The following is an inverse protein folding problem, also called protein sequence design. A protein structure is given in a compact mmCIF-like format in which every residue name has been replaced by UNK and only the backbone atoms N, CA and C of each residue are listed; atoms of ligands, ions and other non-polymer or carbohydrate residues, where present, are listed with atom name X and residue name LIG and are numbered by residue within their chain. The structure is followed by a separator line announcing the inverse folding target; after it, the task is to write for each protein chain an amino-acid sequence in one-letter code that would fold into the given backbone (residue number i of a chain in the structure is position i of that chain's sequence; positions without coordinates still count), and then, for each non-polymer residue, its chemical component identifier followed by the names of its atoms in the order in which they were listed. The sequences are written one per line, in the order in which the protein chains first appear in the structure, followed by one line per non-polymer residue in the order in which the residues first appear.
data_IF_120455870953
#
_entry.id   IF_120455870953
#
_cell.length_a   1.000
_cell.length_b   1.000
_cell.length_c   1.000
_cell.angle_alpha   90.00
_cell.angle_beta   90.00
_cell.angle_gamma   90.00
#
_symmetry.space_group_name_H-M   'P 1'
#
loop_
_entity.id
_entity.type
_entity.pdbx_description
1 polymer ?
#
# COMPACT_ATOMS: atom_id res chain seq x y z
N UNK A 1 -22.36 33.62 -5.36
CA UNK A 1 -20.88 33.76 -5.03
C UNK A 1 -19.95 32.72 -5.15
N UNK A 2 -19.14 32.84 -6.85
CA UNK A 2 -18.44 31.75 -7.39
C UNK A 2 -16.98 31.56 -6.85
N UNK A 3 -17.16 30.15 -6.90
CA UNK A 3 -16.22 29.85 -6.06
C UNK A 3 -14.89 29.32 -6.87
N UNK A 4 -13.37 30.30 -7.13
CA UNK A 4 -12.44 30.29 -7.52
C UNK A 4 -12.22 28.83 -8.16
N UNK A 5 -12.61 28.43 -9.81
CA UNK A 5 -11.87 27.27 -9.88
C UNK A 5 -9.96 27.12 -9.94
N UNK A 6 -9.86 26.28 -8.40
CA UNK A 6 -8.82 25.37 -7.70
C UNK A 6 -7.62 24.98 -8.84
N UNK A 7 -6.62 25.24 -8.96
CA UNK A 7 -5.81 25.35 -10.05
C UNK A 7 -5.77 23.59 -10.42
N UNK A 8 -6.26 22.73 -11.33
CA UNK A 8 -6.38 21.21 -11.01
C UNK A 8 -5.23 21.05 -10.92
N UNK A 9 -4.30 20.20 -10.05
CA UNK A 9 -3.23 19.43 -9.96
C UNK A 9 -2.78 18.44 -11.39
N UNK A 10 -1.45 18.45 -11.67
CA UNK A 10 -1.14 18.27 -13.14
C UNK A 10 -1.40 15.92 -12.52
N UNK A 11 -1.37 16.11 -11.60
CA UNK A 11 -2.01 14.75 -11.50
C UNK A 11 -3.15 14.03 -12.00
N UNK A 12 -4.02 14.60 -12.13
CA UNK A 12 -5.67 14.47 -13.34
C UNK A 12 -5.15 14.06 -14.22
N UNK A 13 -3.69 14.18 -14.80
CA UNK A 13 -3.56 13.53 -15.87
C UNK A 13 -3.50 11.83 -15.88
N UNK A 14 -3.12 11.40 -15.01
CA UNK A 14 -3.41 10.10 -14.26
C UNK A 14 -4.45 9.40 -14.64
N UNK A 15 -5.78 10.12 -14.32
CA UNK A 15 -6.98 9.86 -14.07
C UNK A 15 -7.37 8.68 -14.88
N UNK A 16 -7.27 8.66 -16.17
CA UNK A 16 -7.25 7.55 -17.07
C UNK A 16 -6.49 6.11 -16.66
N UNK A 17 -5.22 6.36 -16.18
CA UNK A 17 -4.80 4.91 -15.91
C UNK A 17 -5.57 4.43 -14.39
N UNK A 18 -5.51 5.53 -13.39
CA UNK A 18 -5.80 4.96 -12.11
C UNK A 18 -7.79 4.05 -12.30
N UNK A 19 -8.73 4.41 -12.99
CA UNK A 19 -9.74 4.09 -13.44
C UNK A 19 -9.90 2.75 -13.94
N UNK A 20 -8.58 2.27 -14.35
CA UNK A 20 -8.37 0.79 -14.60
C UNK A 20 -7.53 0.19 -13.72
N UNK A 21 -7.40 0.68 -12.73
CA UNK A 21 -6.83 -0.56 -11.46
C UNK A 21 -8.01 -0.80 -10.67
N UNK A 22 -8.42 -2.24 -11.00
CA UNK A 22 -8.93 -3.19 -10.15
C UNK A 22 -9.12 -2.20 -8.32
N UNK A 23 -9.91 -1.80 -7.96
CA UNK A 23 -10.33 -1.54 -6.55
C UNK A 23 -11.43 -2.88 -5.71
N UNK A 24 -11.00 -2.69 -4.73
CA UNK A 24 -12.28 -3.36 -3.51
C UNK A 24 -13.41 -2.53 -3.49
N UNK A 25 -14.55 -2.81 -3.79
CA UNK A 25 -15.59 -1.86 -3.15
C UNK A 25 -16.08 -1.89 -1.88
N UNK A 26 -16.40 -0.98 -1.08
CA UNK A 26 -16.84 -0.88 0.10
C UNK A 26 -18.49 -1.12 0.32
N UNK A 27 -18.24 -2.00 1.72
CA UNK A 27 -19.42 -2.85 1.67
C UNK A 27 -20.56 -1.76 2.07
N UNK A 28 -21.79 -1.69 1.29
CA UNK A 28 -22.97 -0.59 1.19
C UNK A 28 -23.37 -1.40 2.73
N UNK A 29 -23.73 -2.17 3.27
CA UNK A 29 -23.99 -2.64 4.64
C UNK A 29 -23.41 -2.37 5.97
N UNK A 30 -24.26 -1.88 6.85
CA UNK A 30 -23.12 -1.73 7.95
C UNK A 30 -22.74 -3.54 8.38
N UNK A 31 -21.42 -3.50 8.58
CA UNK A 31 -20.79 -4.76 9.10
C UNK A 31 -20.57 -4.97 10.60
N UNK A 32 -21.11 -6.14 10.69
CA UNK A 32 -20.91 -6.16 12.33
C UNK A 32 -19.44 -6.30 12.93
N UNK A 33 -19.26 -6.59 13.96
CA UNK A 33 -17.81 -6.59 14.49
C UNK A 33 -17.34 -8.26 14.25
N UNK A 34 -18.36 -9.17 14.66
CA UNK A 34 -17.75 -10.40 14.56
C UNK A 34 -17.76 -10.59 13.06
N UNK A 35 -18.25 -10.31 11.91
CA UNK A 35 -17.78 -9.99 10.76
C UNK A 35 -16.36 -9.38 10.53
N UNK A 36 -16.10 -8.42 11.12
CA UNK A 36 -15.21 -7.85 10.85
C UNK A 36 -14.05 -8.43 11.37
N UNK A 37 -14.01 -9.31 11.97
CA UNK A 37 -13.02 -10.04 13.02
C UNK A 37 -12.43 -11.12 12.32
N UNK A 38 -13.86 -11.87 11.66
CA UNK A 38 -13.64 -12.95 11.05
C UNK A 38 -12.87 -12.69 9.91
N UNK A 39 -13.12 -11.04 8.93
CA UNK A 39 -12.49 -11.13 7.73
C UNK A 39 -11.05 -10.94 7.97
N UNK A 40 -10.48 -10.08 9.05
CA UNK A 40 -9.10 -9.99 9.39
C UNK A 40 -8.17 -11.32 10.15
N UNK A 41 -9.28 -12.33 11.03
CA UNK A 41 -8.53 -13.59 10.65
C UNK A 41 -8.46 -14.56 9.26
N UNK A 42 -9.23 -14.09 8.01
CA UNK A 42 -8.79 -14.74 7.01
C UNK A 42 -7.74 -14.31 6.29
N UNK A 43 -7.94 -12.99 6.22
CA UNK A 43 -6.75 -11.96 5.71
C UNK A 43 -4.77 -12.41 6.18
N UNK A 44 -5.02 -12.62 7.44
CA UNK A 44 -4.07 -13.09 8.49
C UNK A 44 -3.28 -14.53 8.33
N UNK A 45 -4.41 -15.42 7.93
CA UNK A 45 -4.01 -16.73 7.39
C UNK A 45 -3.31 -16.82 5.89
N UNK A 46 -4.01 -16.45 5.10
CA UNK A 46 -4.10 -15.99 3.62
C UNK A 46 -1.92 -15.36 3.66
N UNK A 47 -2.29 -14.05 4.57
CA UNK A 47 -0.88 -13.44 4.91
C UNK A 47 0.52 -14.39 5.78
N UNK A 48 -0.38 -15.72 6.10
CA UNK A 48 0.81 -16.65 6.83
C UNK A 48 1.27 -17.37 5.67
N UNK A 49 -0.12 -17.84 4.65
CA UNK A 49 0.65 -18.68 3.84
C UNK A 49 1.44 -18.57 2.73
N UNK A 50 1.44 -16.94 2.49
CA UNK A 50 2.21 -16.37 1.64
C UNK A 50 3.35 -16.28 1.88
N UNK A 51 3.79 -16.06 3.11
CA UNK A 51 5.48 -16.03 3.64
C UNK A 51 5.75 -17.22 3.79
N UNK A 52 5.51 -18.29 3.84
CA UNK A 52 5.73 -19.51 3.58
C UNK A 52 5.90 -20.36 1.97
N UNK A 53 5.26 -19.78 1.22
CA UNK A 53 5.49 -19.94 -0.06
C UNK A 53 6.82 -19.82 -1.08
N UNK A 54 7.77 -20.03 -1.22
CA UNK A 54 9.12 -19.20 -1.69
C UNK A 54 8.85 -19.09 -3.27
N UNK A 55 9.67 -18.01 -3.39
CA UNK A 55 9.58 -17.36 -4.55
C UNK A 55 10.39 -18.04 -5.27
N UNK A 56 9.97 -18.28 -6.58
CA UNK A 56 10.23 -19.45 -7.62
C UNK A 56 11.39 -18.73 -8.44
N UNK A 57 12.83 -19.52 -8.13
CA UNK A 57 13.81 -18.81 -9.03
C UNK A 57 14.93 -18.31 -8.05
N UNK A 58 14.84 -18.00 -6.49
CA UNK A 58 15.81 -17.43 -6.03
C UNK A 58 16.34 -18.67 -5.49
N UNK A 59 18.12 -18.39 -5.75
CA UNK A 59 18.78 -18.87 -5.09
C UNK A 59 18.69 -18.85 -3.13
N UNK A 60 18.40 -19.51 -2.50
CA UNK A 60 18.23 -19.69 -0.97
C UNK A 60 19.68 -18.79 -0.11
N UNK A 61 20.39 -18.37 -1.04
CA UNK A 61 21.77 -17.49 -0.32
C UNK A 61 21.38 -15.84 -0.79
N UNK A 62 20.98 -15.57 -1.82
CA UNK A 62 20.96 -14.32 -2.76
C UNK A 62 20.03 -13.37 -1.85
N UNK A 63 19.37 -13.65 -1.00
CA UNK A 63 18.05 -12.60 0.19
C UNK A 63 19.13 -12.25 1.49
N UNK A 64 20.23 -13.07 1.42
CA UNK A 64 21.39 -12.61 2.86
C UNK A 64 21.87 -11.16 2.68
N UNK A 65 21.42 -10.25 1.94
CA UNK A 65 22.14 -9.20 2.26
C UNK A 65 22.12 -8.55 3.40
N UNK A 66 22.87 -8.22 4.57
CA UNK A 66 22.17 -8.07 5.78
C UNK A 66 22.26 -6.09 5.69
N UNK A 67 22.19 -5.30 4.46
CA UNK A 67 21.65 -4.48 4.76
C UNK A 67 20.40 -3.62 4.84
N UNK A 68 19.39 -4.18 4.81
CA UNK A 68 17.87 -4.52 5.63
C UNK A 68 17.51 -4.93 6.56
N UNK A 69 18.50 -5.30 7.89
CA UNK A 69 18.43 -6.31 8.34
C UNK A 69 16.99 -5.64 9.48
N UNK A 70 17.10 -4.38 9.91
CA UNK A 70 15.71 -4.02 10.69
C UNK A 70 15.39 -2.94 10.26
N UNK A 71 15.09 -2.58 8.57
CA UNK A 71 13.90 -2.48 7.57
C UNK A 71 13.11 -3.48 7.53
N UNK A 72 13.71 -4.77 7.33
CA UNK A 72 12.86 -5.73 7.05
C UNK A 72 11.54 -6.10 8.01
N UNK A 73 12.34 -5.84 9.29
CA UNK A 73 10.92 -6.13 10.51
C UNK A 73 9.73 -5.02 10.32
N UNK A 74 10.27 -3.66 10.24
CA UNK A 74 9.13 -2.66 9.83
C UNK A 74 7.83 -2.64 8.75
N UNK A 75 8.89 -3.46 7.51
CA UNK A 75 8.27 -4.01 6.17
C UNK A 75 7.80 -5.19 6.47
N UNK A 76 7.80 -5.71 7.29
CA UNK A 76 7.23 -7.06 7.35
C UNK A 76 7.03 -7.64 6.28
N UNK A 77 8.72 -7.94 5.91
CA UNK A 77 9.42 -8.82 4.88
C UNK A 77 10.05 -9.66 5.02
N UNK A 78 9.69 -10.89 4.18
CA UNK A 78 10.63 -12.31 4.80
C UNK A 78 11.05 -12.59 3.21
N UNK A 79 12.62 -12.38 3.17
CA UNK A 79 13.57 -12.91 2.13
C UNK A 79 13.31 -14.40 1.31
N UNK A 80 12.94 -14.54 0.45
CA UNK A 80 12.94 -15.76 -0.61
C UNK A 80 11.70 -16.28 -0.07
N UNK A 81 10.88 -15.53 0.32
CA UNK A 81 9.17 -15.24 0.34
C UNK A 81 8.46 -14.41 -0.88
N UNK A 82 7.51 -14.87 -1.15
CA UNK A 82 6.54 -13.89 -1.71
C UNK A 82 6.03 -12.48 -1.33
N UNK A 83 6.45 -12.49 -0.15
CA UNK A 83 6.47 -11.25 0.96
C UNK A 83 7.73 -10.74 1.11
N UNK A 84 8.61 -10.92 0.12
CA UNK A 84 9.84 -10.62 -0.12
C UNK A 84 10.02 -8.84 -0.11
N UNK A 85 9.27 -7.95 -0.04
CA UNK A 85 8.86 -6.52 -0.33
C UNK A 85 8.20 -6.53 0.97
N UNK A 86 7.45 -6.96 1.25
CA UNK A 86 6.52 -7.02 2.35
C UNK A 86 5.63 -5.96 1.98
N UNK A 87 5.03 -5.20 3.20
CA UNK A 87 4.11 -3.45 3.02
C UNK A 87 5.11 -2.55 2.04
N UNK A 88 6.38 -2.75 2.09
CA UNK A 88 7.56 -2.30 1.82
C UNK A 88 6.66 -0.33 0.38
N UNK A 89 6.15 -0.93 -0.74
CA UNK A 89 6.29 -0.15 -1.85
C UNK A 89 5.09 0.24 -1.69
N UNK A 90 3.81 -0.51 -0.76
CA UNK A 90 2.76 0.78 -0.09
C UNK A 90 3.23 1.73 0.96
N UNK A 91 4.05 1.46 1.66
CA UNK A 91 4.63 2.50 2.92
C UNK A 91 5.06 3.47 2.21
N UNK A 92 5.83 3.21 1.60
CA UNK A 92 7.26 4.13 0.50
C UNK A 92 6.35 4.88 -0.69
N UNK A 93 5.39 4.75 -1.23
CA UNK A 93 4.45 5.36 -1.89
C UNK A 93 3.84 6.35 -1.18
N UNK A 94 3.18 5.87 -0.24
CA UNK A 94 2.42 6.85 1.15
C UNK A 94 3.53 8.09 1.57
N UNK A 95 4.84 7.51 1.62
CA UNK A 95 5.68 8.39 2.24
C UNK A 95 5.75 9.29 0.91
N UNK A 96 6.29 9.20 0.19
CA UNK A 96 6.84 10.45 -1.21
C UNK A 96 5.70 11.07 -1.05
N UNK A 97 4.27 10.41 -1.19
CA UNK A 97 2.96 11.67 -1.53
C UNK A 97 2.58 12.65 -0.47
N UNK A 98 2.91 11.87 0.84
CA UNK A 98 3.18 12.80 1.95
C UNK A 98 3.78 13.69 2.49
N UNK A 99 5.51 13.21 1.56
CA UNK A 99 6.52 14.57 1.83
C UNK A 99 6.22 15.24 0.32
N UNK A 100 5.74 15.33 -1.36
CA UNK A 100 5.55 16.09 -2.24
C UNK A 100 4.01 17.13 -2.28
N UNK A 101 2.89 16.57 -0.92
CA UNK A 101 2.05 17.16 -0.75
C UNK A 101 2.43 18.38 0.66
N UNK A 102 3.15 17.74 1.78
CA UNK A 102 3.83 18.69 2.85
C UNK A 102 4.42 19.51 2.38
N UNK A 103 5.54 19.58 1.10
CA UNK A 103 6.40 20.44 0.69
C UNK A 103 6.32 21.66 -0.10
N UNK A 104 4.65 21.62 -0.72
CA UNK A 104 3.83 22.01 -1.39
C UNK A 104 4.00 21.89 -3.26
N UNK A 105 4.96 21.03 -3.14
CA UNK A 105 5.25 20.78 -4.51
C UNK A 105 3.92 20.39 -4.90
N UNK A 106 3.05 19.66 -4.89
CA UNK A 106 1.46 19.19 -5.03
C UNK A 106 1.00 20.03 -4.49
N UNK A 107 0.50 20.57 -5.21
CA UNK A 107 -1.31 21.68 -4.59
C UNK A 107 -2.41 20.53 -4.37
N UNK A 108 -2.34 19.95 -3.22
CA UNK A 108 -3.52 18.66 -3.04
C UNK A 108 -3.85 19.45 -1.66
N UNK A 109 -5.14 19.52 -1.35
CA UNK A 109 -5.57 19.87 -0.31
C UNK A 109 -6.29 18.59 0.56
N UNK A 110 -5.12 18.20 1.12
CA UNK A 110 -6.01 16.48 1.65
C UNK A 110 -6.80 17.03 3.39
N UNK A 111 -7.14 18.54 3.56
CA UNK A 111 -7.58 18.99 4.78
C UNK A 111 -9.07 19.13 4.51
N UNK A 112 -10.12 18.67 3.89
CA UNK A 112 -11.58 18.72 3.90
C UNK A 112 -12.06 17.35 2.81
N UNK A 113 -12.47 16.52 4.09
CA UNK A 113 -13.40 15.44 3.90
C UNK A 113 -14.62 15.98 4.71
#
# INVERSE_FOLDING_TARGET
MEQPEKPRSKLYALEPIVRKLPEVAVPKRHVSFKEKFMWTGIALLAFFVLTQVPIYGMEAEAGRVPFFGQLRFILASHGGSLMELGIGPIVTAGIIMQLLVGSKILGLNLGQS
#
